data_IF_882519811039
#
_entry.id   IF_882519811039
#
_cell.length_a   1.000
_cell.length_b   1.000
_cell.length_c   1.000
_cell.angle_alpha   90.00
_cell.angle_beta   90.00
_cell.angle_gamma   90.00
#
_symmetry.space_group_name_H-M   'P 1'
#
loop_
_entity.id
_entity.type
_entity.pdbx_description
1 polymer ?
#
# COMPACT_ATOMS: atom_id res chain seq x y z
N UNK A 1 13.51 23.97 13.42
CA UNK A 1 12.23 22.67 12.93
C UNK A 1 11.66 23.10 12.54
N UNK A 2 10.85 23.37 10.96
CA UNK A 2 10.13 23.60 10.80
C UNK A 2 8.91 22.67 11.17
N UNK A 3 8.21 23.30 11.72
CA UNK A 3 6.88 22.18 12.40
C UNK A 3 6.05 21.56 11.43
N UNK A 4 6.34 20.48 11.03
CA UNK A 4 5.11 19.79 10.24
C UNK A 4 4.39 19.24 10.72
N UNK A 5 2.86 20.67 11.01
CA UNK A 5 1.73 20.44 11.61
C UNK A 5 1.35 19.16 11.05
N UNK A 6 0.75 18.14 12.54
CA UNK A 6 0.25 16.74 12.01
C UNK A 6 -0.55 17.08 11.20
N UNK A 7 -1.51 16.28 10.88
CA UNK A 7 -3.06 16.53 10.13
C UNK A 7 -4.14 16.23 10.79
N UNK A 8 -3.66 15.86 12.42
CA UNK A 8 -4.62 15.49 13.30
C UNK A 8 -4.71 17.09 14.39
N UNK A 9 -3.60 17.79 14.04
CA UNK A 9 -3.85 19.28 15.22
C UNK A 9 -4.39 20.75 14.21
N UNK A 10 -4.88 20.11 13.25
CA UNK A 10 -5.75 20.90 12.06
C UNK A 10 -7.45 20.85 13.12
N UNK A 11 -8.10 22.46 13.09
CA UNK A 11 -9.63 22.18 12.89
C UNK A 11 -9.63 21.38 12.42
N UNK A 12 -10.97 20.64 12.45
CA UNK A 12 -11.62 19.85 11.11
C UNK A 12 -13.55 20.41 11.46
N UNK A 13 -13.90 19.95 10.20
CA UNK A 13 -15.37 20.14 9.67
C UNK A 13 -15.89 18.85 9.99
N UNK A 14 -16.97 18.82 10.56
CA UNK A 14 -18.06 17.94 10.79
C UNK A 14 -18.52 17.22 9.94
N UNK A 15 -18.51 15.98 9.45
CA UNK A 15 -19.00 15.81 8.23
C UNK A 15 -20.66 15.20 8.64
N UNK A 16 -21.79 15.53 8.57
CA UNK A 16 -23.08 15.63 8.58
C UNK A 16 -23.94 14.57 8.22
N UNK A 17 -23.56 13.50 7.01
CA UNK A 17 -24.23 12.67 6.45
C UNK A 17 -23.40 11.46 6.00
N UNK A 18 -23.84 10.39 6.20
CA UNK A 18 -22.77 9.13 5.83
C UNK A 18 -22.57 9.58 4.09
N UNK A 19 -21.59 9.12 3.52
CA UNK A 19 -20.83 9.13 2.46
C UNK A 19 -20.59 7.66 1.65
N UNK A 20 -21.55 7.65 0.54
CA UNK A 20 -21.40 5.95 0.01
C UNK A 20 -19.74 6.13 -0.82
N UNK A 21 -19.69 4.66 -1.32
CA UNK A 21 -18.58 4.21 -2.11
C UNK A 21 -19.25 5.24 -3.50
N UNK A 22 -18.61 5.91 -4.64
CA UNK A 22 -18.53 6.64 -5.74
C UNK A 22 -18.76 8.20 -5.44
N UNK A 23 -19.21 8.57 -4.21
CA UNK A 23 -19.64 9.67 -3.84
C UNK A 23 -18.66 10.53 -4.11
N UNK A 24 -18.86 11.54 -4.83
CA UNK A 24 -17.73 12.55 -5.16
C UNK A 24 -17.74 14.28 -4.43
N UNK A 25 -18.30 14.20 -3.44
CA UNK A 25 -18.32 15.20 -1.82
C UNK A 25 -18.81 14.27 -0.90
N UNK A 26 -18.41 15.37 0.06
CA UNK A 26 -19.29 15.23 1.64
C UNK A 26 -19.76 16.60 2.17
N UNK A 27 -20.78 16.04 2.87
CA UNK A 27 -21.66 17.19 3.54
C UNK A 27 -20.62 17.82 4.96
N UNK A 28 -20.71 18.55 5.00
CA UNK A 28 -20.08 19.01 6.27
C UNK A 28 -21.08 20.45 7.10
N UNK A 29 -21.10 20.16 8.76
CA UNK A 29 -21.96 21.46 9.19
C UNK A 29 -21.74 22.83 8.37
N UNK A 30 -20.70 23.37 8.11
CA UNK A 30 -20.54 24.55 8.17
C UNK A 30 -18.94 24.30 7.21
N UNK A 31 -18.61 24.52 5.75
CA UNK A 31 -17.08 24.51 5.31
C UNK A 31 -16.44 25.36 5.54
N UNK A 32 -17.02 26.70 6.33
CA UNK A 32 -16.21 27.78 6.34
C UNK A 32 -14.83 27.94 6.48
N UNK A 33 -14.37 29.12 5.69
CA UNK A 33 -12.86 28.78 5.53
C UNK A 33 -12.14 27.64 4.45
N UNK A 34 -12.66 26.78 4.16
CA UNK A 34 -12.60 25.84 2.71
C UNK A 34 -12.10 26.60 1.55
N UNK A 35 -11.79 26.33 0.65
CA UNK A 35 -11.59 27.05 -0.78
C UNK A 35 -11.10 25.89 -2.10
N UNK A 36 -11.86 26.43 -3.20
CA UNK A 36 -11.30 25.52 -4.26
C UNK A 36 -9.83 25.42 -4.44
N UNK A 37 -9.27 24.19 -4.69
CA UNK A 37 -7.71 23.96 -4.54
C UNK A 37 -6.95 24.07 -3.30
N UNK A 38 -7.90 23.46 -2.18
CA UNK A 38 -7.48 23.33 -0.95
C UNK A 38 -7.49 21.77 -0.75
N UNK A 39 -6.07 21.19 -0.59
CA UNK A 39 -6.13 19.78 -0.20
C UNK A 39 -6.49 19.61 1.39
N UNK A 40 -7.40 18.32 1.32
CA UNK A 40 -8.01 18.21 2.29
C UNK A 40 -7.33 16.70 2.75
N UNK A 41 -7.55 16.27 4.19
CA UNK A 41 -7.67 14.81 4.51
C UNK A 41 -9.29 14.20 5.16
N UNK A 42 -9.62 13.60 4.64
CA UNK A 42 -10.80 12.91 5.01
C UNK A 42 -10.83 11.73 6.41
N UNK A 43 -10.94 11.89 7.62
CA UNK A 43 -10.48 11.23 8.67
C UNK A 43 -11.84 10.59 9.54
N UNK A 44 -11.43 8.93 10.27
CA UNK A 44 -12.31 8.29 11.21
C UNK A 44 -12.21 8.24 12.07
N UNK A 45 -12.48 7.84 13.19
CA UNK A 45 -12.30 6.81 14.57
C UNK A 45 -12.36 5.76 14.21
N UNK A 46 -11.16 4.66 14.37
CA UNK A 46 -11.39 3.41 14.66
C UNK A 46 -12.21 3.03 15.90
N UNK A 47 -13.67 2.63 15.53
CA UNK A 47 -14.60 2.44 16.84
C UNK A 47 -14.41 1.26 17.15
N UNK A 48 -14.94 0.23 17.88
CA UNK A 48 -15.57 -1.11 18.21
C UNK A 48 -15.82 -1.38 17.60
N UNK A 49 -17.14 -0.66 16.81
CA UNK A 49 -18.43 -1.09 15.33
C UNK A 49 -17.11 -1.47 14.42
N UNK A 50 -16.29 -0.67 14.09
CA UNK A 50 -15.55 -0.38 12.84
C UNK A 50 -14.83 -1.74 13.04
N UNK A 51 -13.71 -1.77 14.54
CA UNK A 51 -13.29 -3.09 14.14
C UNK A 51 -13.93 -4.63 13.62
N UNK A 52 -14.88 -4.51 14.83
CA UNK A 52 -16.54 -5.94 14.34
C UNK A 52 -16.83 -5.88 13.02
N UNK A 53 -16.79 -4.79 11.97
CA UNK A 53 -17.30 -5.07 10.72
C UNK A 53 -16.48 -5.53 9.78
N UNK A 54 -14.99 -5.41 10.07
CA UNK A 54 -13.74 -6.19 9.20
C UNK A 54 -13.22 -7.27 10.39
N UNK A 55 -14.05 -7.95 11.24
CA UNK A 55 -13.75 -9.23 11.90
C UNK A 55 -12.65 -8.94 12.86
N UNK A 56 -12.05 -7.56 13.10
CA UNK A 56 -10.75 -7.32 13.57
C UNK A 56 -10.75 -6.62 14.93
N UNK A 57 -11.80 -7.18 15.95
CA UNK A 57 -12.12 -6.72 17.23
C UNK A 57 -10.49 -7.51 18.13
N UNK A 58 -9.96 -8.42 17.86
CA UNK A 58 -9.01 -9.21 18.53
C UNK A 58 -7.74 -8.50 17.76
N UNK A 59 -7.39 -8.14 16.54
CA UNK A 59 -6.62 -7.36 16.12
C UNK A 59 -6.33 -6.31 16.06
N UNK A 60 -5.77 -5.41 14.91
CA UNK A 60 -4.84 -4.47 14.99
C UNK A 60 -4.52 -4.20 16.50
N UNK A 61 -2.93 -4.61 16.88
CA UNK A 61 -3.05 -4.04 18.08
C UNK A 61 -1.95 -2.92 17.90
N UNK A 62 -2.05 -2.08 17.25
CA UNK A 62 -1.42 -0.58 16.80
C UNK A 62 -2.12 0.66 16.95
N UNK A 63 -3.63 -0.13 17.07
CA UNK A 63 -4.58 1.26 17.02
C UNK A 63 -5.65 0.88 18.15
N UNK A 64 -5.43 1.57 19.03
CA UNK A 64 -6.43 1.78 20.36
C UNK A 64 -8.33 2.32 19.63
N UNK A 65 -9.10 1.93 20.15
CA UNK A 65 -10.86 2.70 20.02
C UNK A 65 -10.73 3.95 19.96
N UNK A 66 -10.83 4.38 18.97
CA UNK A 66 -11.14 5.99 18.87
C UNK A 66 -9.91 6.39 18.34
N UNK A 67 -8.96 5.88 18.48
CA UNK A 67 -7.45 6.55 17.30
C UNK A 67 -8.07 6.78 15.78
N UNK A 68 -8.01 8.02 16.16
CA UNK A 68 -8.68 8.75 14.41
C UNK A 68 -7.40 8.47 13.57
N UNK A 69 -7.82 7.88 12.00
CA UNK A 69 -6.41 7.45 11.14
C UNK A 69 -7.53 8.37 9.84
N UNK A 70 -6.24 9.01 8.86
CA UNK A 70 -6.72 9.59 7.71
C UNK A 70 -6.94 8.45 6.83
N UNK A 71 -7.97 8.07 6.15
CA UNK A 71 -8.06 6.80 5.33
C UNK A 71 -8.19 7.82 3.27
N UNK A 72 -8.46 9.21 3.52
CA UNK A 72 -8.64 9.69 1.36
C UNK A 72 -7.77 11.36 2.29
N UNK A 73 -7.06 11.63 1.34
CA UNK A 73 -6.38 12.66 0.47
C UNK A 73 -6.93 13.88 -0.73
N UNK A 74 -7.78 14.35 -0.27
CA UNK A 74 -8.47 15.03 -2.03
C UNK A 74 -7.88 16.29 -2.22
N UNK A 75 -8.20 16.62 -3.06
CA UNK A 75 -8.24 18.26 -3.68
C UNK A 75 -9.56 18.61 -3.14
N UNK A 76 -10.11 19.72 -3.20
CA UNK A 76 -11.47 20.64 -2.77
C UNK A 76 -11.53 20.92 -4.53
N UNK A 77 -12.74 20.80 -5.17
CA UNK A 77 -12.99 21.23 -6.37
C UNK A 77 -14.21 22.21 -6.36
N UNK A 78 -14.91 22.34 -6.03
CA UNK A 78 -16.19 23.05 -5.90
C UNK A 78 -16.78 22.83 -3.77
N UNK A 79 -17.33 23.56 -3.82
CA UNK A 79 -18.10 24.02 -2.42
C UNK A 79 -19.30 24.63 -2.60
N UNK A 80 -20.22 23.57 -2.35
CA UNK A 80 -21.98 24.71 -2.65
C UNK A 80 -22.94 24.08 -1.35
N UNK A 81 -23.48 25.32 -1.02
CA UNK A 81 -23.91 25.31 0.15
C UNK A 81 -22.94 24.60 1.54
N UNK A 82 -22.98 23.60 1.66
CA UNK A 82 -22.70 22.12 3.00
C UNK A 82 -21.74 21.05 2.32
N UNK A 83 -22.04 21.35 0.96
CA UNK A 83 -21.01 20.05 0.17
C UNK A 83 -19.82 20.69 -0.20
N UNK A 84 -18.90 19.69 0.18
CA UNK A 84 -17.15 19.86 -0.26
C UNK A 84 -16.94 18.57 -1.39
N UNK A 85 -17.01 18.89 -2.72
CA UNK A 85 -16.97 18.06 -3.83
C UNK A 85 -15.06 18.08 -3.95
N UNK A 86 -14.87 16.91 -5.12
CA UNK A 86 -13.51 16.82 -5.01
C UNK A 86 -13.24 15.40 -6.42
N UNK A 87 -12.15 15.87 -6.89
CA UNK A 87 -12.39 14.87 -8.28
C UNK A 87 -12.73 13.12 -7.64
N UNK A 88 -11.74 12.88 -7.01
CA UNK A 88 -11.48 11.31 -6.64
C UNK A 88 -12.42 10.89 -6.11
N UNK A 89 -13.65 9.86 -6.44
CA UNK A 89 -14.46 9.96 -5.17
C UNK A 89 -14.26 9.08 -3.75
N UNK A 90 -15.42 8.98 -3.20
CA UNK A 90 -14.90 7.87 -1.78
C UNK A 90 -15.18 6.59 -2.24
N UNK A 91 -13.78 6.09 -1.97
CA UNK A 91 -13.28 4.18 -2.22
C UNK A 91 -13.87 3.66 -1.04
N UNK A 92 -14.41 3.88 0.11
CA UNK A 92 -15.27 3.01 0.99
C UNK A 92 -16.03 4.19 1.82
N UNK A 93 -17.18 3.34 2.22
CA UNK A 93 -18.52 4.21 2.69
C UNK A 93 -17.56 4.98 3.77
N UNK A 94 -18.22 6.60 4.24
CA UNK A 94 -17.77 7.23 5.21
C UNK A 94 -19.12 6.99 6.28
N UNK A 95 -18.75 6.63 7.41
CA UNK A 95 -20.08 6.51 8.55
C UNK A 95 -20.35 7.89 9.72
N UNK A 96 -20.97 7.90 9.73
CA UNK A 96 -21.40 9.38 11.05
C UNK A 96 -20.67 8.52 12.53
N UNK A 97 -21.40 7.32 12.54
CA UNK A 97 -20.83 6.06 13.55
C UNK A 97 -19.89 5.85 14.48
N UNK A 98 -18.69 6.19 13.34
CA UNK A 98 -17.32 6.66 13.35
C UNK A 98 -16.45 7.97 13.48
N UNK A 99 -17.33 9.08 13.69
CA UNK A 99 -16.88 10.86 13.89
C UNK A 99 -16.42 10.80 13.08
N UNK A 100 -16.93 10.92 11.85
CA UNK A 100 -15.81 11.14 10.11
C UNK A 100 -16.05 12.80 9.97
N UNK A 101 -15.02 13.50 9.93
CA UNK A 101 -14.04 14.68 9.76
C UNK A 101 -13.24 15.09 8.77
N UNK A 102 -13.95 16.06 7.60
CA UNK A 102 -12.70 16.56 6.95
C UNK A 102 -11.45 17.75 7.68
N UNK A 103 -10.21 17.68 7.45
CA UNK A 103 -9.45 18.78 7.61
C UNK A 103 -8.40 18.87 6.67
N UNK A 104 -7.80 19.83 7.41
CA UNK A 104 -6.99 20.57 6.05
C UNK A 104 -5.66 19.72 5.91
N UNK A 105 -5.30 18.90 5.17
CA UNK A 105 -4.02 18.53 4.94
C UNK A 105 -2.69 19.47 5.77
N UNK A 106 -1.46 19.44 6.27
CA UNK A 106 -0.72 20.14 6.21
C UNK A 106 0.00 20.69 4.81
N UNK A 107 0.84 21.27 4.91
CA UNK A 107 1.73 21.87 3.51
C UNK A 107 2.27 20.59 2.80
N UNK A 108 2.00 20.13 1.61
CA UNK A 108 3.03 18.96 1.12
C UNK A 108 3.83 20.20 0.35
N UNK A 109 5.12 19.07 0.08
CA UNK A 109 6.06 19.79 -0.75
C UNK A 109 5.60 19.07 -2.08
N UNK A 110 5.70 20.03 -3.44
CA UNK A 110 4.95 19.51 -4.11
C UNK A 110 5.90 20.17 -5.42
N UNK A 111 6.12 19.46 -6.48
CA UNK A 111 7.13 19.06 -7.83
C UNK A 111 8.11 19.14 -7.84
N UNK A 112 8.31 18.20 -6.97
CA UNK A 112 9.60 17.72 -6.62
C UNK A 112 10.64 16.03 -6.88
N UNK A 113 11.50 16.27 -7.79
CA UNK A 113 11.72 14.85 -8.30
C UNK A 113 13.42 14.55 -7.91
N UNK A 114 13.45 13.20 -7.49
CA UNK A 114 14.73 12.53 -7.62
C UNK A 114 14.78 11.36 -8.70
N UNK A 115 15.86 12.04 -9.89
CA UNK A 115 15.91 11.20 -10.96
C UNK A 115 17.49 10.89 -11.27
N UNK A 116 17.55 9.77 -11.64
CA UNK A 116 18.97 9.38 -12.49
C UNK A 116 20.14 9.08 -11.66
N UNK A 117 19.91 8.37 -11.09
CA UNK A 117 20.99 8.45 -9.89
C UNK A 117 20.87 6.72 -9.42
N UNK A 118 22.36 6.11 -8.84
CA UNK A 118 22.61 5.05 -7.85
C UNK A 118 22.59 5.56 -6.56
N UNK A 119 21.57 4.44 -5.69
CA UNK A 119 22.07 5.01 -4.11
C UNK A 119 22.44 3.58 -3.27
N UNK A 120 23.02 3.37 -2.85
CA UNK A 120 23.79 2.33 -1.51
C UNK A 120 23.60 2.73 -0.10
N UNK A 121 23.04 1.54 0.71
CA UNK A 121 23.14 2.17 2.12
C UNK A 121 23.78 0.75 2.83
N UNK A 122 23.85 0.00 2.46
CA UNK A 122 24.30 -1.59 2.82
C UNK A 122 26.09 -1.56 3.28
N UNK A 123 25.57 -2.28 4.33
CA UNK A 123 27.46 -2.00 5.45
C UNK A 123 28.24 -3.30 4.96
N UNK A 124 27.78 -4.41 4.03
CA UNK A 124 28.90 -5.25 3.59
C UNK A 124 29.00 -6.12 4.66
N UNK A 125 27.70 -6.62 5.31
CA UNK A 125 28.23 -7.47 6.39
C UNK A 125 26.05 -7.43 6.88
N UNK A 126 25.18 -8.55 6.63
CA UNK A 126 24.04 -9.12 7.49
C UNK A 126 24.98 -9.27 8.62
N UNK A 127 25.61 -9.61 9.67
CA UNK A 127 25.60 -9.43 11.05
C UNK A 127 25.80 -8.25 11.48
N UNK A 128 26.19 -6.93 10.56
CA UNK A 128 26.09 -5.61 10.79
C UNK A 128 25.29 -4.80 10.68
N UNK A 129 23.99 -5.41 10.11
CA UNK A 129 22.70 -4.65 9.21
C UNK A 129 21.81 -5.43 10.77
N UNK A 130 21.99 -6.50 11.11
CA UNK A 130 20.94 -7.32 11.93
C UNK A 130 21.32 -6.96 13.54
N UNK A 131 22.99 -6.48 13.47
CA UNK A 131 23.00 -5.81 15.05
C UNK A 131 22.83 -4.48 15.40
N UNK A 132 22.94 -3.86 14.14
CA UNK A 132 22.49 -2.18 14.20
C UNK A 132 22.15 -1.49 15.06
N UNK A 133 21.00 -1.85 15.32
CA UNK A 133 19.57 -1.42 16.49
C UNK A 133 18.45 -0.63 15.24
N UNK A 134 19.16 -0.32 13.80
CA UNK A 134 18.82 0.89 12.91
C UNK A 134 17.53 0.08 11.77
N UNK A 135 16.58 -0.09 12.41
CA UNK A 135 15.44 -0.95 11.55
C UNK A 135 14.83 0.23 10.50
N UNK A 136 14.37 -0.21 9.97
CA UNK A 136 12.88 0.53 8.63
C UNK A 136 13.86 2.24 8.03
N UNK A 137 15.26 1.50 7.99
CA UNK A 137 16.16 2.66 7.33
C UNK A 137 16.28 3.08 5.83
N UNK A 138 14.88 3.86 5.13
CA UNK A 138 14.58 4.28 3.57
C UNK A 138 16.27 4.84 3.52
N UNK A 139 16.41 4.42 1.98
CA UNK A 139 17.64 5.36 1.45
C UNK A 139 16.74 6.71 0.88
N UNK A 140 15.26 6.21 0.45
CA UNK A 140 14.35 7.26 0.10
C UNK A 140 13.58 7.69 0.84
N UNK A 141 12.99 8.74 1.69
CA UNK A 141 12.08 8.62 2.17
C UNK A 141 11.26 10.17 1.48
N UNK A 142 9.99 9.46 1.11
CA UNK A 142 9.38 10.65 0.63
C UNK A 142 7.84 11.14 1.52
N UNK A 143 7.55 11.77 2.10
CA UNK A 143 6.62 11.99 3.20
C UNK A 143 6.34 13.62 3.19
N UNK A 144 4.66 13.53 3.03
CA UNK A 144 4.01 14.63 3.23
C UNK A 144 4.31 15.41 1.58
N UNK A 145 3.97 14.21 0.96
CA UNK A 145 4.51 15.18 -0.47
C UNK A 145 3.54 14.68 -1.41
N UNK A 146 3.00 15.95 -2.06
CA UNK A 146 1.82 16.27 -3.47
C UNK A 146 2.43 16.23 -4.65
N UNK A 147 2.23 15.48 -5.82
CA UNK A 147 2.53 15.66 -6.96
C UNK A 147 4.07 15.78 -7.55
N UNK A 148 4.63 14.57 -6.62
CA UNK A 148 6.27 14.70 -6.94
C UNK A 148 6.58 13.41 -7.57
N UNK A 149 7.86 13.21 -7.52
CA UNK A 149 8.21 11.43 -8.56
C UNK A 149 9.88 11.16 -7.90
N UNK A 150 9.59 9.96 -8.11
CA UNK A 150 10.83 9.25 -8.36
C UNK A 150 11.55 8.73 -9.81
N UNK A 151 12.40 9.19 -10.89
CA UNK A 151 12.40 8.34 -11.93
C UNK A 151 13.76 7.78 -12.25
N UNK A 152 14.23 6.71 -12.96
CA UNK A 152 15.32 6.43 -12.97
C UNK A 152 16.16 6.24 -11.68
N UNK A 153 15.74 5.29 -10.70
CA UNK A 153 16.82 5.14 -9.66
C UNK A 153 17.21 3.55 -9.71
N UNK A 154 18.31 3.11 -9.06
CA UNK A 154 18.93 1.96 -8.79
C UNK A 154 19.79 2.01 -7.72
N UNK A 155 19.58 0.65 -7.18
CA UNK A 155 19.97 0.46 -6.00
C UNK A 155 22.19 -0.10 -6.29
N UNK A 156 22.74 -0.20 -5.41
CA UNK A 156 24.24 -0.88 -6.24
C UNK A 156 25.06 -1.23 -4.93
N UNK A 157 25.80 -2.29 -5.71
CA UNK A 157 26.51 -3.00 -4.36
C UNK A 157 27.97 -2.08 -4.77
N UNK A 158 28.30 -1.74 -3.61
CA UNK A 158 29.85 -0.67 -3.09
C UNK A 158 30.62 -1.35 -2.76
N UNK A 159 32.06 -1.61 -3.21
CA UNK A 159 33.41 -2.36 -3.34
C UNK A 159 33.32 -3.78 -2.75
N UNK A 160 32.22 -4.67 -3.97
CA UNK A 160 32.28 -5.79 -4.21
C UNK A 160 31.24 -6.49 -3.03
N UNK A 161 30.89 -5.86 -2.41
CA UNK A 161 29.54 -7.01 -1.39
C UNK A 161 28.39 -7.21 -2.41
N UNK A 162 27.76 -8.13 -1.52
CA UNK A 162 26.62 -8.72 -2.10
C UNK A 162 25.51 -8.18 -1.78
N UNK A 163 25.16 -7.01 -1.13
CA UNK A 163 24.02 -6.07 -0.97
C UNK A 163 24.10 -5.22 -1.60
N UNK A 164 22.90 -4.26 -1.58
CA UNK A 164 22.94 -2.53 -1.51
C UNK A 164 22.01 -2.06 -0.68
N UNK A 165 21.20 -2.59 -0.25
CA UNK A 165 20.86 -1.71 0.91
C UNK A 165 20.51 -2.35 2.01
N UNK A 166 20.96 -1.52 2.61
CA UNK A 166 21.04 -2.26 4.38
C UNK A 166 19.52 -2.53 5.17
N UNK A 167 18.12 -1.82 4.61
CA UNK A 167 17.22 -2.29 4.96
C UNK A 167 15.77 -1.89 4.36
N UNK A 168 15.69 -0.17 4.42
CA UNK A 168 14.33 -0.03 3.29
C UNK A 168 15.30 0.81 1.89
N UNK A 169 14.75 0.48 0.78
CA UNK A 169 14.75 1.27 -0.32
C UNK A 169 13.97 2.40 -0.84
N UNK A 170 13.17 2.47 -0.87
CA UNK A 170 11.97 3.75 -1.18
C UNK A 170 10.69 3.74 -0.38
N UNK A 171 10.54 4.38 0.51
CA UNK A 171 9.50 5.00 1.09
C UNK A 171 8.53 6.00 0.53
N UNK A 172 7.24 6.28 1.11
CA UNK A 172 6.11 6.87 0.15
C UNK A 172 5.19 7.09 1.07
N UNK A 173 5.11 8.46 2.52
CA UNK A 173 4.71 8.18 3.35
C UNK A 173 3.82 9.26 3.39
N UNK A 174 2.59 9.39 4.03
CA UNK A 174 1.43 10.49 4.44
C UNK A 174 1.32 11.28 3.02
N UNK A 175 1.57 10.81 1.22
CA UNK A 175 1.56 11.37 0.62
C UNK A 175 0.21 11.71 -0.51
N UNK A 176 0.12 12.20 -1.70
CA UNK A 176 -0.62 12.15 -2.40
C UNK A 176 -0.02 12.12 -3.64
N UNK A 177 -1.14 11.21 -4.79
CA UNK A 177 -0.05 11.85 -6.29
C UNK A 177 1.21 11.73 -6.43
N UNK A 178 2.10 10.72 -6.14
CA UNK A 178 3.27 10.47 -6.03
C UNK A 178 3.70 9.25 -6.84
N UNK A 179 4.60 9.50 -8.05
CA UNK A 179 4.80 8.34 -9.24
C UNK A 179 6.06 7.96 -8.55
N UNK A 180 6.64 6.68 -8.57
CA UNK A 180 7.50 5.96 -8.68
C UNK A 180 8.00 5.51 -10.29
N UNK A 181 8.89 5.71 -10.88
CA UNK A 181 8.98 5.13 -12.37
C UNK A 181 10.16 4.61 -12.51
N UNK A 182 10.35 3.63 -13.77
CA UNK A 182 11.46 3.09 -14.43
C UNK A 182 12.38 2.96 -12.96
N UNK A 183 12.43 2.08 -11.87
CA UNK A 183 13.43 2.27 -10.87
C UNK A 183 13.88 0.45 -10.74
N UNK A 184 15.10 0.56 -10.36
CA UNK A 184 15.41 -1.08 -10.12
C UNK A 184 15.94 -1.40 -8.48
N UNK A 185 15.49 -1.54 -7.15
CA UNK A 185 15.77 -2.27 -6.08
C UNK A 185 16.21 -2.97 -6.32
N UNK A 186 17.08 -3.63 -5.35
CA UNK A 186 17.60 -5.00 -5.01
C UNK A 186 18.51 -5.48 -4.33
N UNK A 187 18.25 -6.27 -3.30
CA UNK A 187 19.21 -6.71 -2.29
C UNK A 187 19.55 -6.29 -1.03
N UNK A 188 18.32 -6.68 -0.08
CA UNK A 188 18.22 -6.45 1.24
C UNK A 188 19.05 -6.71 1.53
N UNK A 189 20.26 -6.11 2.30
CA UNK A 189 21.06 -6.72 3.51
C UNK A 189 20.33 -7.37 5.24
N UNK A 190 19.41 -6.85 4.98
CA UNK A 190 18.88 -7.06 6.64
C UNK A 190 17.15 -7.73 6.13
N UNK A 191 17.23 -9.31 6.23
CA UNK A 191 15.50 -9.52 5.88
C UNK A 191 15.08 -10.10 7.33
N UNK A 192 15.31 -9.70 8.43
CA UNK A 192 14.55 -9.92 9.36
C UNK A 192 13.47 -9.10 9.84
N UNK A 193 12.04 -9.20 10.82
CA UNK A 193 11.35 -8.28 11.49
C UNK A 193 11.68 -6.90 11.51
N UNK A 194 10.81 -6.16 11.83
CA UNK A 194 11.18 -4.62 12.81
C UNK A 194 10.65 -3.60 11.34
N UNK A 195 10.14 -4.23 10.36
CA UNK A 195 10.22 -3.49 9.16
C UNK A 195 11.45 -3.25 8.57
N UNK A 196 11.94 -4.19 8.07
CA UNK A 196 13.66 -4.20 7.31
C UNK A 196 13.06 -5.16 5.66
N UNK A 197 14.03 -4.91 5.10
CA UNK A 197 14.20 -5.00 4.05
C UNK A 197 12.65 -4.48 2.67
N UNK A 198 12.46 -3.69 2.82
CA UNK A 198 11.18 -3.46 1.68
C UNK A 198 12.07 -2.58 1.08
N UNK A 199 11.76 -2.67 0.23
CA UNK A 199 12.43 -2.32 -1.37
C UNK A 199 11.59 -1.13 -1.55
N UNK A 200 10.39 -0.88 -1.87
CA UNK A 200 8.88 -0.20 -2.01
C UNK A 200 8.03 0.02 -1.02
N UNK A 201 7.54 1.09 -0.55
CA UNK A 201 6.72 0.88 0.63
C UNK A 201 5.81 1.99 0.32
N UNK A 202 4.41 2.04 0.55
CA UNK A 202 3.62 3.11 0.36
C UNK A 202 2.75 2.35 1.53
N UNK A 203 2.69 3.91 2.24
CA UNK A 203 1.95 3.92 3.89
C UNK A 203 1.11 5.35 3.48
N UNK A 204 0.40 5.23 3.84
CA UNK A 204 -1.05 6.01 4.83
C UNK A 204 -0.85 7.01 3.28
N UNK A 205 -1.11 6.50 2.01
CA UNK A 205 -0.86 7.42 1.12
C UNK A 205 -2.09 7.01 -0.12
N UNK A 206 -2.40 8.35 -0.45
CA UNK A 206 -3.20 8.26 -1.67
C UNK A 206 -2.44 8.36 -3.19
N UNK A 207 -3.10 7.69 -4.38
CA UNK A 207 -3.03 7.90 -5.91
C UNK A 207 -1.60 7.80 -6.05
N UNK A 208 -0.71 6.78 -5.56
CA UNK A 208 0.19 7.02 -5.74
C UNK A 208 0.39 5.65 -6.68
N UNK A 209 1.22 5.99 -7.90
CA UNK A 209 1.75 5.82 -9.31
C UNK A 209 2.93 4.52 -9.03
N UNK A 210 3.22 3.56 -9.10
CA UNK A 210 4.56 2.63 -8.89
C UNK A 210 4.30 1.75 -10.06
N UNK A 211 5.24 2.19 -11.34
CA UNK A 211 5.79 1.83 -12.93
C UNK A 211 6.48 1.51 -12.76
N UNK A 212 6.73 0.31 -14.09
CA UNK A 212 7.68 0.16 -14.95
C UNK A 212 8.73 -0.03 -13.70
N UNK A 213 8.71 -0.79 -12.58
CA UNK A 213 9.41 -0.95 -11.25
C UNK A 213 10.22 -2.13 -10.95
N UNK A 214 11.42 -2.91 -10.86
CA UNK A 214 11.95 -4.34 -10.34
C UNK A 214 12.11 -4.30 -9.22
N UNK A 215 11.68 -4.73 -8.15
CA UNK A 215 12.35 -5.01 -6.62
C UNK A 215 12.47 -6.48 -7.14
N UNK A 216 13.88 -6.99 -6.19
CA UNK A 216 14.77 -8.32 -6.22
C UNK A 216 15.07 -8.53 -4.94
N UNK A 217 15.34 -9.63 -4.32
CA UNK A 217 15.89 -10.07 -3.27
C UNK A 217 16.06 -8.66 -2.42
N UNK A 218 14.80 -8.50 -1.57
CA UNK A 218 13.90 -8.14 -0.28
C UNK A 218 13.70 -8.62 0.37
N UNK A 219 13.07 -8.43 1.19
CA UNK A 219 12.18 -8.98 1.99
C UNK A 219 10.61 -8.69 1.86
N UNK A 220 10.17 -7.84 1.55
CA UNK A 220 8.76 -7.59 0.30
C UNK A 220 9.45 -6.54 -0.09
N UNK A 221 9.10 -7.06 -1.58
CA UNK A 221 10.09 -6.19 -3.14
C UNK A 221 9.24 -5.10 -2.98
N UNK A 222 7.84 -5.55 -2.78
CA UNK A 222 6.68 -4.26 -3.06
C UNK A 222 5.66 -4.55 -1.54
N UNK A 223 5.42 -3.23 -0.89
CA UNK A 223 4.54 -3.46 0.33
C UNK A 223 3.80 -2.94 0.55
N UNK A 224 2.39 -2.46 0.57
CA UNK A 224 1.56 -1.63 1.02
C UNK A 224 1.42 -1.55 2.96
N UNK A 225 2.01 -0.49 3.09
CA UNK A 225 2.77 -0.41 4.80
C UNK A 225 2.82 0.28 5.32
N UNK A 226 2.91 1.46 6.87
CA UNK A 226 2.00 1.33 7.80
C UNK A 226 1.23 2.59 7.70
N UNK A 227 0.27 3.15 8.03
CA UNK A 227 -1.21 2.49 9.23
C UNK A 227 -1.91 2.34 7.91
N UNK A 228 -3.30 2.34 7.94
CA UNK A 228 -4.67 2.99 7.73
C UNK A 228 -4.67 4.26 6.44
N UNK A 229 -5.56 4.13 5.42
CA UNK A 229 -5.49 4.93 4.45
C UNK A 229 -4.52 4.77 2.72
N UNK A 230 -3.97 3.99 3.28
CA UNK A 230 -3.85 3.31 1.61
C UNK A 230 -4.38 3.35 0.75
N UNK A 231 -4.70 3.69 -0.33
CA UNK A 231 -6.13 3.80 -1.33
C UNK A 231 -5.62 4.54 -2.58
N UNK A 232 -6.38 3.74 -3.53
CA UNK A 232 -5.93 4.15 -4.71
C UNK A 232 -4.76 4.35 -5.68
N UNK A 233 -3.87 3.50 -5.18
CA UNK A 233 -2.41 3.07 -5.28
C UNK A 233 -2.26 2.25 -6.67
N UNK A 234 -1.59 2.43 -7.30
CA UNK A 234 -1.66 1.33 -8.53
C UNK A 234 -0.10 0.78 -8.51
N UNK A 235 0.01 -0.20 -8.64
CA UNK A 235 1.32 -0.77 -9.12
C UNK A 235 1.28 -1.51 -10.39
N UNK A 236 1.90 -0.69 -11.63
CA UNK A 236 1.68 -1.35 -13.03
C UNK A 236 2.69 -1.81 -13.69
N UNK A 237 3.22 -2.92 -14.06
CA UNK A 237 4.26 -3.60 -15.02
C UNK A 237 5.25 -3.80 -14.11
N UNK A 238 5.05 -4.11 -11.93
CA UNK A 238 6.09 -4.33 -11.54
C UNK A 238 6.54 -5.35 -12.00
N UNK A 239 8.13 -6.05 -11.76
CA UNK A 239 8.58 -6.97 -11.09
C UNK A 239 9.08 -7.50 -9.59
N UNK A 240 8.33 -8.49 -9.08
CA UNK A 240 8.66 -8.67 -8.01
C UNK A 240 9.39 -9.99 -8.14
N UNK A 241 10.36 -10.45 -7.71
CA UNK A 241 11.33 -11.92 -7.37
C UNK A 241 12.28 -11.91 -6.47
N UNK A 242 12.50 -13.39 -6.29
CA UNK A 242 13.25 -13.54 -4.77
C UNK A 242 12.87 -12.85 -3.37
N UNK A 243 12.39 -12.77 -2.89
CA UNK A 243 12.14 -11.97 -2.05
C UNK A 243 11.89 -13.36 -1.00
N UNK A 244 12.50 -12.54 0.56
CA UNK A 244 12.82 -13.48 1.40
C UNK A 244 12.59 -13.57 2.75
N UNK A 245 11.88 -14.01 3.62
CA UNK A 245 11.88 -13.23 4.86
C UNK A 245 12.00 -14.32 6.14
N UNK A 246 13.46 -13.87 6.62
CA UNK A 246 14.22 -14.93 7.46
C UNK A 246 13.95 -14.70 9.06
N UNK A 247 13.50 -15.13 9.82
CA UNK A 247 13.16 -15.28 11.01
C UNK A 247 14.58 -14.74 12.20
N UNK A 248 15.77 -15.12 11.63
CA UNK A 248 16.98 -15.25 12.28
C UNK A 248 18.26 -14.28 10.93
N UNK A 249 19.27 -14.09 11.81
CA UNK A 249 20.08 -14.02 10.92
C UNK A 249 21.16 -15.19 10.56
N UNK A 250 20.84 -15.97 10.98
CA UNK A 250 21.24 -17.53 11.22
C UNK A 250 20.65 -18.20 9.88
N UNK A 251 19.36 -17.78 9.90
CA UNK A 251 18.68 -18.51 8.84
C UNK A 251 18.98 -17.67 7.79
N UNK A 252 19.05 -16.25 7.64
CA UNK A 252 19.55 -15.49 6.29
C UNK A 252 20.99 -15.76 6.10
N UNK A 253 21.91 -16.35 6.66
CA UNK A 253 23.28 -17.27 6.67
C UNK A 253 23.22 -18.15 6.11
N UNK A 254 22.51 -19.58 6.57
CA UNK A 254 21.93 -20.68 6.23
C UNK A 254 21.44 -20.94 4.84
N UNK A 255 20.53 -19.62 4.37
CA UNK A 255 19.60 -19.65 3.42
C UNK A 255 18.06 -20.59 3.64
N UNK A 256 17.75 -20.90 4.97
CA UNK A 256 16.27 -21.66 5.24
C UNK A 256 15.19 -20.58 5.50
N UNK A 257 15.39 -19.37 4.89
CA UNK A 257 14.18 -18.34 5.05
C UNK A 257 12.86 -18.66 4.12
N UNK A 258 11.88 -18.33 4.17
CA UNK A 258 10.91 -18.55 4.07
C UNK A 258 10.65 -17.68 2.76
N UNK A 259 9.43 -18.03 1.69
CA UNK A 259 9.21 -16.20 1.01
C UNK A 259 8.89 -14.92 1.18
N UNK A 260 9.22 -14.66 1.02
CA UNK A 260 8.87 -12.85 1.47
C UNK A 260 7.91 -12.75 0.48
N UNK A 261 6.70 -12.44 0.53
CA UNK A 261 5.65 -11.75 -0.57
C UNK A 261 5.69 -10.15 -1.01
N UNK A 262 5.54 -10.05 -2.05
CA UNK A 262 4.71 -8.65 -2.06
C UNK A 262 3.37 -8.70 -1.44
N UNK A 263 3.60 -7.64 -0.42
CA UNK A 263 2.28 -7.72 0.28
C UNK A 263 1.42 -6.80 0.96
N UNK A 264 0.46 -7.14 1.47
CA UNK A 264 -0.51 -6.21 2.04
C UNK A 264 0.18 -6.16 3.56
N UNK A 265 0.47 -5.54 4.35
CA UNK A 265 1.13 -5.97 5.52
C UNK A 265 1.22 -5.46 6.33
N UNK A 266 -0.74 -4.40 7.05
CA UNK A 266 -0.55 -3.91 8.00
C UNK A 266 -1.92 -2.75 7.71
N UNK A 267 -2.93 -3.27 8.38
CA UNK A 267 -4.31 -2.05 8.29
C UNK A 267 -4.70 -2.47 7.09
N UNK A 268 -6.25 -1.72 6.77
CA UNK A 268 -6.67 -1.64 5.90
C UNK A 268 -6.50 -0.70 5.13
N UNK A 269 -6.02 -1.78 3.91
CA UNK A 269 -5.80 -1.04 2.57
C UNK A 269 -6.43 -1.05 1.56
N UNK A 270 -7.21 0.06 0.85
CA UNK A 270 -8.78 0.18 0.43
C UNK A 270 -8.71 0.25 -1.54
N UNK A 271 -9.30 -0.28 -2.04
CA UNK A 271 -9.15 -0.02 -3.61
C UNK A 271 -7.59 0.66 -4.19
N UNK A 272 -6.58 -0.69 -3.49
CA UNK A 272 -5.59 -0.24 -4.96
C UNK A 272 -5.31 -1.67 -5.91
N UNK A 273 -5.11 -1.05 -7.01
CA UNK A 273 -4.67 -2.01 -8.19
C UNK A 273 -3.36 -2.44 -8.13
N UNK A 274 -3.24 -3.80 -8.29
CA UNK A 274 -1.78 -4.24 -8.92
C UNK A 274 -2.30 -4.72 -10.66
N UNK A 275 -1.42 -4.48 -11.57
CA UNK A 275 -1.55 -4.56 -13.11
C UNK A 275 -0.33 -4.64 -14.13
N UNK A 276 -0.53 -5.52 -15.15
CA UNK A 276 0.08 -6.20 -15.87
C UNK A 276 1.35 -6.74 -15.05
N UNK A 277 1.73 -6.98 -13.99
CA UNK A 277 2.81 -7.29 -13.36
C UNK A 277 3.03 -8.54 -13.31
N UNK A 278 4.69 -9.01 -13.37
CA UNK A 278 5.55 -10.25 -13.00
C UNK A 278 5.84 -10.51 -11.89
N UNK A 279 4.95 -11.16 -11.22
CA UNK A 279 5.25 -11.61 -9.42
C UNK A 279 5.96 -13.30 -9.58
N UNK A 280 7.64 -13.40 -9.47
CA UNK A 280 7.83 -15.00 -9.30
C UNK A 280 8.43 -15.08 -7.95
N UNK A 281 7.93 -14.48 -7.27
CA UNK A 281 7.81 -15.08 -5.70
C UNK A 281 6.53 -14.75 -5.05
N UNK A 282 6.02 -13.63 -4.28
CA UNK A 282 4.40 -14.02 -4.03
C UNK A 282 3.47 -12.83 -4.09
N UNK A 283 2.18 -12.50 -4.17
CA UNK A 283 1.58 -11.56 -4.22
C UNK A 283 0.51 -11.97 -2.58
N UNK A 284 0.57 -11.19 -1.48
CA UNK A 284 -0.93 -11.51 -0.87
C UNK A 284 -1.56 -10.34 0.03
N UNK A 285 -2.40 -10.33 -0.17
CA UNK A 285 -3.51 -9.90 0.59
C UNK A 285 -4.62 -10.73 1.44
N UNK A 286 -5.12 -10.35 2.82
CA UNK A 286 -5.53 -11.13 3.40
C UNK A 286 -5.67 -11.07 5.27
N UNK A 287 -6.04 -12.37 6.00
CA UNK A 287 -6.09 -11.64 7.37
C UNK A 287 -4.77 -12.20 8.20
N UNK A 288 -3.93 -11.26 7.98
CA UNK A 288 -2.83 -11.64 9.08
C UNK A 288 -2.89 -12.03 10.28
N UNK A 289 -4.21 -11.58 11.17
CA UNK A 289 -4.32 -11.82 12.66
C UNK A 289 -2.91 -11.62 13.20
N UNK A 290 -2.26 -12.26 13.82
CA UNK A 290 -1.37 -11.97 14.79
C UNK A 290 -0.20 -11.37 14.27
N UNK A 291 0.24 -12.07 12.89
CA UNK A 291 1.22 -11.59 12.39
C UNK A 291 1.21 -10.30 11.84
N UNK A 292 2.91 -9.43 11.92
CA UNK A 292 3.04 -8.15 11.95
C UNK A 292 2.63 -7.68 12.78
N UNK A 293 2.50 -7.77 14.17
CA UNK A 293 2.07 -7.12 15.34
C UNK A 293 0.62 -6.69 15.31
N UNK A 294 -0.05 -8.25 15.52
CA UNK A 294 -1.41 -8.11 15.09
C UNK A 294 -2.33 -7.62 13.81
N UNK A 295 -1.79 -7.74 12.53
CA UNK A 295 -2.25 -6.69 11.37
C UNK A 295 -3.36 -7.01 10.91
N UNK A 296 -3.75 -8.33 11.31
CA UNK A 296 -5.52 -7.99 10.94
C UNK A 296 -5.78 -8.28 9.70
N UNK A 297 -7.29 -8.06 9.14
CA UNK A 297 -7.08 -7.71 7.90
C UNK A 297 -6.80 -6.27 7.26
N UNK A 298 -5.75 -6.59 6.18
CA UNK A 298 -5.22 -5.49 5.38
C UNK A 298 -5.33 -5.13 4.12
N UNK A 299 -6.32 -5.76 3.27
CA UNK A 299 -7.15 -4.92 2.34
C UNK A 299 -8.62 -5.71 1.88
N UNK A 300 -9.42 -4.41 1.01
CA UNK A 300 -10.46 -4.27 0.48
C UNK A 300 -11.06 -4.02 -0.70
N UNK A 301 -11.39 -4.49 -1.80
CA UNK A 301 -11.72 -3.82 -2.86
C UNK A 301 -10.62 -3.39 -3.91
N UNK A 302 -9.75 -4.29 -3.20
CA UNK A 302 -8.33 -4.37 -4.35
C UNK A 302 -8.38 -5.12 -5.37
N UNK A 303 -7.60 -4.61 -6.53
CA UNK A 303 -7.60 -5.47 -7.91
C UNK A 303 -7.00 -5.46 -8.43
N UNK A 304 -6.36 -7.06 -8.86
CA UNK A 304 -5.27 -8.15 -9.05
C UNK A 304 -5.88 -7.95 -10.74
N UNK A 305 -5.07 -7.36 -11.56
CA UNK A 305 -5.53 -7.58 -13.26
C UNK A 305 -4.37 -8.09 -14.08
N UNK A 306 -4.55 -8.67 -14.84
CA UNK A 306 -3.47 -9.11 -15.89
C UNK A 306 -2.00 -10.02 -15.12
N UNK A 307 -2.31 -10.20 -13.79
CA UNK A 307 -0.82 -10.62 -13.17
C UNK A 307 -0.29 -12.20 -13.54
N UNK A 308 0.97 -12.06 -14.13
CA UNK A 308 2.07 -12.95 -14.62
C UNK A 308 3.13 -13.32 -13.68
N UNK A 309 3.98 -13.90 -13.98
CA UNK A 309 5.46 -15.29 -13.61
C UNK A 309 5.04 -15.98 -12.84
N UNK A 310 6.42 -16.94 -12.37
CA UNK A 310 6.22 -18.09 -11.84
C UNK A 310 6.18 -18.20 -10.12
N UNK A 311 5.78 -17.07 -9.64
CA UNK A 311 5.14 -17.26 -8.34
C UNK A 311 3.63 -17.50 -7.70
N UNK A 312 3.12 -16.82 -6.89
CA UNK A 312 1.39 -17.71 -6.07
C UNK A 312 0.73 -16.31 -5.69
N UNK A 313 -0.29 -16.01 -5.97
CA UNK A 313 -1.02 -14.93 -5.78
C UNK A 313 -2.04 -15.52 -4.72
N UNK A 314 -2.62 -14.63 -3.72
CA UNK A 314 -3.11 -15.37 -2.44
C UNK A 314 -4.03 -13.77 -2.54
N UNK A 315 -4.93 -13.68 -3.20
CA UNK A 315 -6.55 -13.04 -2.86
C UNK A 315 -7.08 -13.34 -2.06
N UNK A 316 -7.05 -12.40 -1.03
CA UNK A 316 -8.29 -12.46 0.17
C UNK A 316 -8.69 -11.46 1.01
N UNK A 317 -9.14 -10.28 -0.25
CA UNK A 317 -9.97 -9.48 0.50
C UNK A 317 -10.92 -9.51 0.92
N UNK A 318 -10.98 -8.77 2.22
CA UNK A 318 -12.35 -8.63 2.85
C UNK A 318 -13.31 -7.81 2.43
N UNK A 319 -14.34 -9.04 2.37
CA UNK A 319 -15.43 -8.74 1.70
C UNK A 319 -16.32 -8.20 0.35
N UNK A 320 -15.11 -7.61 -0.29
CA UNK A 320 -14.86 -7.78 -2.07
C UNK A 320 -13.18 -7.68 -2.63
N UNK A 321 -13.03 -8.32 -3.22
CA UNK A 321 -11.56 -8.04 -4.25
C UNK A 321 -11.97 -8.92 -5.42
N UNK A 322 -10.96 -8.34 -6.45
CA UNK A 322 -10.97 -8.86 -7.53
C UNK A 322 -9.54 -9.83 -8.31
N UNK A 323 -9.70 -10.89 -8.72
CA UNK A 323 -8.32 -11.57 -9.44
C UNK A 323 -8.73 -11.72 -10.70
N UNK A 324 -8.71 -10.85 -11.93
CA UNK A 324 -9.20 -10.62 -13.08
C UNK A 324 -8.04 -11.30 -14.29
N UNK A 325 -7.82 -12.09 -15.11
CA UNK A 325 -6.78 -12.38 -15.78
C UNK A 325 -5.31 -12.91 -15.25
N UNK A 326 -5.13 -14.03 -15.21
CA UNK A 326 -3.53 -14.45 -15.03
C UNK A 326 -3.13 -15.28 -16.20
N UNK A 327 -1.54 -15.25 -15.89
CA UNK A 327 -0.45 -16.30 -16.81
C UNK A 327 -0.78 -17.65 -16.20
N UNK A 328 -0.46 -18.54 -17.18
CA UNK A 328 -0.56 -20.38 -16.74
C UNK A 328 0.22 -20.82 -15.94
N UNK A 329 1.11 -20.13 -15.37
CA UNK A 329 2.25 -20.42 -14.82
C UNK A 329 2.31 -19.92 -13.50
N UNK A 330 1.25 -18.98 -12.94
CA UNK A 330 1.06 -18.73 -11.40
C UNK A 330 0.05 -18.79 -10.99
N UNK A 331 0.63 -19.37 -9.78
CA UNK A 331 -0.13 -19.93 -8.64
C UNK A 331 -1.48 -19.16 -8.15
N UNK A 332 -2.67 -19.59 -7.51
CA UNK A 332 -3.61 -18.83 -7.78
C UNK A 332 -4.61 -19.63 -6.63
N UNK A 333 -4.95 -18.58 -5.50
CA UNK A 333 -5.44 -18.73 -4.41
C UNK A 333 -6.53 -17.92 -3.75
N UNK A 334 -7.28 -18.32 -3.89
CA UNK A 334 -9.17 -17.57 -3.74
C UNK A 334 -9.81 -18.48 -2.63
N UNK A 335 -10.02 -19.45 -3.03
CA UNK A 335 -11.26 -20.18 -2.50
C UNK A 335 -10.96 -20.80 -0.80
N UNK A 336 -11.96 -20.14 -0.50
CA UNK A 336 -12.15 -19.88 1.08
C UNK A 336 -12.38 -21.30 1.73
N UNK A 337 -12.21 -22.57 1.01
CA UNK A 337 -12.41 -23.84 1.81
C UNK A 337 -10.91 -24.85 1.69
N UNK A 338 -10.19 -24.43 1.19
CA UNK A 338 -9.16 -25.07 1.07
C UNK A 338 -8.49 -25.20 2.61
N UNK A 339 -8.32 -26.77 2.43
CA UNK A 339 -7.35 -26.89 3.97
C UNK A 339 -5.79 -26.77 3.53
N UNK A 340 -5.12 -26.14 4.09
CA UNK A 340 -3.26 -25.43 4.24
C UNK A 340 -2.97 -24.57 5.09
N UNK A 341 -2.50 -24.61 5.59
CA UNK A 341 -1.92 -24.17 7.32
C UNK A 341 -2.20 -22.49 6.51
N UNK A 342 -0.98 -21.73 5.57
CA UNK A 342 -1.07 -20.61 5.08
C UNK A 342 -2.50 -19.91 5.01
N UNK A 343 -3.06 -20.87 3.69
CA UNK A 343 -4.18 -20.36 2.68
C UNK A 343 -5.65 -20.03 4.10
N UNK A 344 -5.66 -21.11 5.08
CA UNK A 344 -6.35 -20.93 5.89
C UNK A 344 -6.17 -20.42 7.41
N UNK A 345 -5.31 -19.64 7.57
CA UNK A 345 -4.94 -18.47 8.33
C UNK A 345 -5.07 -17.29 7.76
N UNK A 346 -4.87 -17.33 6.34
CA UNK A 346 -4.96 -15.71 5.57
C UNK A 346 -6.43 -15.46 5.31
N UNK A 347 -7.22 -16.16 5.04
CA UNK A 347 -8.39 -16.37 4.42
C UNK A 347 -9.44 -16.23 5.93
N UNK A 348 -9.26 -16.06 6.74
CA UNK A 348 -10.39 -15.83 8.22
C UNK A 348 -10.82 -15.05 7.88
N UNK A 349 -12.14 -14.72 8.02
CA UNK A 349 -12.84 -13.27 8.35
C UNK A 349 -13.19 -12.46 6.83
N UNK A 350 -12.58 -12.93 5.32
CA UNK A 350 -12.35 -12.87 4.45
C UNK A 350 -13.53 -12.39 3.53
N UNK A 351 -14.51 -13.48 3.99
CA UNK A 351 -15.73 -13.79 2.80
C UNK A 351 -16.55 -12.15 2.25
N UNK A 352 -16.90 -12.50 1.32
CA UNK A 352 -17.14 -13.84 0.52
C UNK A 352 -15.50 -14.02 -0.68
N UNK A 353 -15.59 -14.95 -1.13
CA UNK A 353 -14.29 -15.32 -1.96
C UNK A 353 -14.60 -14.06 -2.67
N UNK A 354 -12.80 -13.72 -3.53
CA UNK A 354 -12.75 -13.11 -4.23
C UNK A 354 -13.07 -12.91 -5.69
N UNK A 355 -13.86 -11.90 -6.49
CA UNK A 355 -14.18 -12.41 -7.97
C UNK A 355 -12.90 -12.84 -8.05
N UNK A 356 -13.14 -14.26 -9.46
CA UNK A 356 -11.82 -14.50 -10.38
C UNK A 356 -12.66 -14.93 -11.55
N UNK A 357 -11.58 -14.60 -12.80
CA UNK A 357 -12.48 -14.39 -14.12
C UNK A 357 -10.96 -14.48 -14.96
N UNK A 358 -11.08 -15.03 -15.88
CA UNK A 358 -9.83 -15.58 -17.18
C UNK A 358 -8.62 -16.14 -16.58
N UNK A 359 -9.24 -16.63 -15.42
CA UNK A 359 -7.55 -17.58 -15.02
C UNK A 359 -6.38 -18.43 -15.59
N UNK A 360 -5.27 -17.77 -16.17
CA UNK A 360 -4.55 -19.02 -16.94
C UNK A 360 -4.72 -18.19 -18.05
N UNK A 361 -5.27 -17.24 -18.47
CA UNK A 361 -5.80 -16.58 -20.03
C UNK A 361 -4.90 -15.14 -20.78
N UNK A 362 -4.56 -14.81 -19.54
CA UNK A 362 -3.90 -13.05 -19.27
C UNK A 362 -3.24 -12.58 -20.69
N UNK A 363 -2.90 -13.46 -22.10
CA UNK A 363 -2.30 -12.88 -22.94
C UNK A 363 -3.71 -13.02 -23.94
N UNK A 364 -4.76 -13.08 -24.14
CA UNK A 364 -6.19 -12.63 -24.37
C UNK A 364 -7.31 -11.71 -23.68
N UNK A 365 -6.47 -11.17 -22.17
CA UNK A 365 -7.76 -10.40 -22.00
C UNK A 365 -7.33 -9.16 -22.54
N UNK A 366 -8.93 -8.22 -22.05
CA UNK A 366 -9.07 -7.09 -22.95
C UNK A 366 -9.80 -6.16 -21.68
N UNK A 367 -9.54 -4.73 -21.33
CA UNK A 367 -8.21 -4.52 -21.86
C UNK A 367 -6.88 -5.09 -21.08
N UNK A 368 -6.22 -5.34 -21.45
CA UNK A 368 -4.39 -5.86 -21.20
C UNK A 368 -3.98 -4.81 -19.78
N UNK A 369 -4.70 -3.95 -20.02
CA UNK A 369 -4.01 -2.76 -18.57
C UNK A 369 -5.31 -2.57 -18.31
N UNK A 370 -6.31 -2.26 -17.00
CA UNK A 370 -6.79 -1.31 -16.76
C UNK A 370 -6.87 0.15 -16.09
N UNK A 371 -5.48 0.65 -16.06
CA UNK A 371 -5.11 2.22 -15.81
C UNK A 371 -4.67 2.49 -16.90
N UNK A 372 -3.85 2.00 -18.10
CA UNK A 372 -3.71 1.85 -19.28
C UNK A 372 -5.12 2.61 -20.42
N UNK A 373 -6.15 1.81 -20.25
CA UNK A 373 -7.44 2.06 -20.55
C UNK A 373 -8.09 3.23 -20.09
N UNK A 374 -7.87 3.15 -18.49
CA UNK A 374 -8.33 4.42 -18.03
C UNK A 374 -7.63 5.44 -18.18
N UNK A 375 -6.41 5.86 -18.29
CA UNK A 375 -5.70 6.40 -19.18
C UNK A 375 -6.37 7.30 -20.42
N UNK A 376 -5.78 6.12 -21.46
CA UNK A 376 -6.78 6.66 -22.52
C UNK A 376 -7.90 7.26 -22.82
N UNK A 377 -8.79 6.84 -21.88
CA UNK A 377 -10.34 7.12 -21.98
C UNK A 377 -10.03 8.51 -21.37
N UNK A 378 -9.40 9.19 -21.02
CA UNK A 378 -9.18 10.43 -20.05
C UNK A 378 -8.39 11.42 -20.63
N UNK A 379 -7.44 10.99 -21.25
CA UNK A 379 -6.56 11.85 -22.53
C UNK A 379 -7.12 12.23 -23.65
N UNK A 380 -8.36 11.64 -23.78
CA UNK A 380 -8.99 11.86 -25.48
C UNK A 380 -10.41 12.30 -24.68
#
# INVERSE_FOLDING_TARGET
>A
SPSWLSESDQPGWVITADGAIFDDFVEVQDPGGLSPGDDISIAWNITAEFKQEHGSEDYWYHTNVGDQKTFFRRTVTEIQGNRVYFKVPLRYPVKLRDEPVVRRASTYATHNGIEHLAISTALGSPSASWNSGVNGAAAIHVRFCKDCWIRDVRSFSHDGQSHHLRSHGITVERSFRVTIADTHLEKAEHLGGGGNGYLFTVSRSNEVLVRDCTGREGRHNFSINWDFGASGNVFLRILSAGGLVCGSLQAQVDGTCSVGPTDFHHALAIANLFDSSVIDDALQVGNRQDWSTGAGQTGTMNVFWNITGTGHVYAYNQAMGYLVGTGPEIGVSVDLTLPGWTEQYISLGTEPEDFSDFLGTAATLAPQSLYEEQLARRLW
#
